data_IF_287983946320
#
_entry.id   IF_287983946320
#
_cell.length_a   1.000
_cell.length_b   1.000
_cell.length_c   1.000
_cell.angle_alpha   90.00
_cell.angle_beta   90.00
_cell.angle_gamma   90.00
#
_symmetry.space_group_name_H-M   'P 1'
#
loop_
_entity.id
_entity.type
_entity.pdbx_description
1 polymer ?
#
# COMPACT_ATOMS: atom_id res chain seq x y z
N UNK A 1 -31.02 3.59 -30.69
CA UNK A 1 -29.96 3.48 -30.27
C UNK A 1 -28.65 4.19 -30.46
N UNK A 2 -28.02 4.80 -31.04
CA UNK A 2 -26.57 4.81 -31.93
C UNK A 2 -25.32 5.66 -30.84
N UNK A 3 -25.16 5.24 -30.78
CA UNK A 3 -23.69 5.23 -30.03
C UNK A 3 -23.81 4.38 -28.36
N UNK A 4 -24.78 3.29 -28.56
CA UNK A 4 -24.44 2.57 -26.76
C UNK A 4 -23.03 1.80 -26.83
N UNK A 5 -22.47 2.06 -26.18
CA UNK A 5 -21.76 1.01 -25.99
C UNK A 5 -21.38 -0.72 -25.14
N UNK A 6 -22.72 -0.89 -25.64
CA UNK A 6 -23.44 -1.97 -24.79
C UNK A 6 -23.63 -3.51 -26.15
N UNK A 7 -23.75 -2.35 -27.76
CA UNK A 7 -23.98 -3.36 -28.36
C UNK A 7 -22.87 -4.60 -28.98
N UNK A 8 -21.72 -4.80 -28.57
CA UNK A 8 -20.32 -5.33 -29.11
C UNK A 8 -19.28 -5.28 -28.31
N UNK A 9 -19.22 -6.73 -28.29
CA UNK A 9 -17.55 -7.01 -27.14
C UNK A 9 -17.84 -6.84 -25.89
N UNK A 10 -17.52 -7.86 -25.55
CA UNK A 10 -17.71 -8.29 -23.85
C UNK A 10 -16.77 -7.44 -22.67
N UNK A 11 -16.40 -6.12 -23.46
CA UNK A 11 -14.74 -5.38 -22.70
C UNK A 11 -15.43 -4.99 -21.34
N UNK A 12 -16.46 -4.89 -21.19
CA UNK A 12 -17.62 -4.39 -20.32
C UNK A 12 -17.84 -5.34 -18.60
N UNK A 13 -18.00 -4.86 -17.61
CA UNK A 13 -18.35 -5.59 -15.77
C UNK A 13 -19.94 -5.40 -16.30
N UNK A 14 -20.60 -6.54 -15.45
CA UNK A 14 -21.76 -6.47 -15.36
C UNK A 14 -22.21 -5.00 -14.59
N UNK A 15 -21.67 -4.51 -13.94
CA UNK A 15 -21.34 -3.24 -12.74
C UNK A 15 -21.28 -2.08 -13.62
N UNK A 16 -20.49 -1.94 -14.42
CA UNK A 16 -20.21 -0.85 -15.83
C UNK A 16 -21.61 -0.53 -16.77
N UNK A 17 -21.81 -1.86 -17.43
CA UNK A 17 -22.93 -1.96 -18.01
C UNK A 17 -24.13 -1.29 -17.50
N UNK A 18 -24.19 -1.95 -15.92
CA UNK A 18 -25.43 -1.47 -15.24
C UNK A 18 -25.28 -0.05 -15.39
N UNK A 19 -24.33 0.98 -14.72
CA UNK A 19 -23.93 2.18 -14.80
C UNK A 19 -24.33 2.90 -16.06
N UNK A 20 -23.69 2.46 -17.09
CA UNK A 20 -23.58 3.12 -18.39
C UNK A 20 -25.43 3.00 -19.29
N UNK A 21 -26.29 2.16 -18.41
CA UNK A 21 -27.87 2.03 -18.33
C UNK A 21 -28.17 3.21 -18.11
N UNK A 22 -28.03 3.10 -16.48
CA UNK A 22 -28.80 4.15 -15.51
C UNK A 22 -28.38 5.57 -15.63
N UNK A 23 -27.00 5.80 -16.20
CA UNK A 23 -27.33 7.45 -16.43
C UNK A 23 -27.44 7.70 -17.74
N UNK A 24 -27.84 6.58 -18.81
CA UNK A 24 -28.60 6.92 -20.12
C UNK A 24 -30.29 7.07 -20.39
N UNK A 25 -30.63 6.33 -19.07
CA UNK A 25 -32.35 6.24 -18.99
C UNK A 25 -32.58 6.94 -17.49
N UNK A 26 -32.82 8.30 -17.56
CA UNK A 26 -33.36 9.21 -16.68
C UNK A 26 -34.60 8.73 -15.83
N UNK A 27 -35.42 8.35 -16.41
CA UNK A 27 -36.68 7.80 -15.71
C UNK A 27 -36.80 6.51 -15.37
N UNK A 28 -35.42 5.93 -15.76
CA UNK A 28 -36.16 4.56 -15.65
C UNK A 28 -36.04 4.23 -13.77
N UNK A 29 -36.89 3.32 -12.81
CA UNK A 29 -36.26 3.23 -11.77
C UNK A 29 -36.14 2.02 -11.43
N UNK A 30 -36.42 0.64 -12.32
CA UNK A 30 -36.26 -0.22 -12.02
C UNK A 30 -35.61 -1.35 -13.38
N UNK A 31 -34.76 -2.01 -13.08
CA UNK A 31 -33.89 -2.44 -14.38
C UNK A 31 -34.64 -3.50 -14.82
N UNK A 32 -34.56 -4.60 -15.67
CA UNK A 32 -34.90 -6.24 -15.75
C UNK A 32 -33.86 -7.29 -15.10
N UNK A 33 -34.85 -8.01 -14.05
CA UNK A 33 -33.99 -8.65 -13.50
C UNK A 33 -32.87 -8.03 -12.76
N UNK A 34 -32.96 -6.66 -12.36
CA UNK A 34 -32.76 -5.96 -11.62
C UNK A 34 -33.30 -5.42 -10.21
N UNK A 35 -32.10 -4.89 -9.08
CA UNK A 35 -33.58 -4.05 -8.03
C UNK A 35 -33.49 -2.40 -8.84
N UNK A 36 -34.38 -2.15 -7.56
CA UNK A 36 -34.87 -0.46 -7.86
C UNK A 36 -33.49 0.04 -8.01
N UNK A 37 -33.80 1.16 -8.51
CA UNK A 37 -32.22 2.10 -8.77
C UNK A 37 -32.46 3.09 -7.44
N UNK A 38 -31.82 3.41 -6.39
CA UNK A 38 -31.42 4.19 -5.40
C UNK A 38 -30.89 5.09 -6.04
N UNK A 39 -31.25 7.16 -5.45
CA UNK A 39 -30.75 8.16 -5.84
C UNK A 39 -29.10 8.09 -5.50
N UNK A 40 -28.82 7.08 -4.63
CA UNK A 40 -27.34 7.35 -4.62
C UNK A 40 -26.36 6.43 -5.90
N UNK A 41 -27.09 5.54 -6.01
CA UNK A 41 -26.69 4.53 -7.43
C UNK A 41 -27.31 5.13 -8.76
N UNK A 42 -28.15 6.12 -8.93
CA UNK A 42 -28.12 7.20 -10.13
C UNK A 42 -27.18 8.01 -10.07
N UNK A 43 -27.15 8.59 -9.00
CA UNK A 43 -25.89 9.75 -8.87
C UNK A 43 -24.08 8.99 -9.08
N UNK A 44 -24.34 8.00 -8.34
CA UNK A 44 -22.67 7.00 -8.89
C UNK A 44 -22.38 7.00 -10.58
N UNK A 45 -23.61 6.28 -11.30
CA UNK A 45 -23.66 6.12 -12.31
C UNK A 45 -23.79 7.09 -13.41
N UNK A 46 -24.63 8.61 -13.19
CA UNK A 46 -24.10 9.78 -13.77
C UNK A 46 -22.92 10.21 -13.80
N UNK A 47 -22.06 10.47 -12.48
CA UNK A 47 -20.94 10.68 -12.45
C UNK A 47 -19.63 9.66 -13.14
N UNK A 48 -20.43 8.50 -12.95
CA UNK A 48 -19.55 7.71 -13.81
C UNK A 48 -19.52 7.64 -15.33
N UNK A 49 -20.31 8.02 -16.07
CA UNK A 49 -21.02 8.55 -17.28
C UNK A 49 -19.75 9.48 -17.32
N UNK A 50 -20.29 10.80 -16.89
CA UNK A 50 -19.02 11.79 -17.10
C UNK A 50 -17.33 11.54 -17.50
N UNK A 51 -17.35 10.54 -16.36
CA UNK A 51 -15.75 10.27 -16.13
C UNK A 51 -15.46 9.52 -17.65
N UNK A 52 -16.54 8.53 -17.79
CA UNK A 52 -16.19 7.68 -19.04
C UNK A 52 -15.99 8.04 -20.16
N UNK A 53 -16.83 9.38 -20.59
CA UNK A 53 -16.92 10.01 -21.63
C UNK A 53 -15.73 11.26 -21.80
N UNK A 54 -15.29 11.76 -20.86
CA UNK A 54 -14.31 13.14 -20.57
C UNK A 54 -13.07 12.88 -21.20
N UNK A 55 -12.90 11.90 -21.39
CA UNK A 55 -11.27 11.18 -22.20
C UNK A 55 -11.66 10.99 -23.57
N UNK A 56 -12.64 10.84 -24.08
CA UNK A 56 -13.24 10.44 -25.28
C UNK A 56 -13.62 11.79 -26.48
N UNK A 57 -13.59 11.75 -27.53
CA UNK A 57 -13.92 12.34 -28.41
C UNK A 57 -14.93 12.92 -28.47
N UNK A 58 -14.82 14.34 -28.89
CA UNK A 58 -16.77 15.17 -28.62
C UNK A 58 -17.43 14.73 -29.79
N UNK A 59 -16.90 13.67 -30.67
CA UNK A 59 -18.01 12.98 -31.71
C UNK A 59 -18.48 11.82 -30.82
N UNK A 60 -18.06 11.05 -29.74
CA UNK A 60 -18.06 9.70 -29.20
C UNK A 60 -19.16 9.90 -28.00
N UNK A 61 -19.44 11.68 -27.61
CA UNK A 61 -20.13 12.24 -26.34
C UNK A 61 -21.53 11.83 -26.85
N UNK A 62 -22.25 11.26 -26.16
CA UNK A 62 -23.68 11.35 -26.42
C UNK A 62 -24.06 12.57 -25.61
N UNK A 63 -25.15 13.53 -26.03
CA UNK A 63 -26.06 14.43 -25.69
C UNK A 63 -26.33 14.68 -24.19
N UNK A 64 -26.48 13.63 -23.74
CA UNK A 64 -26.62 13.28 -22.18
C UNK A 64 -25.30 13.58 -21.25
N UNK A 65 -24.27 13.33 -21.67
CA UNK A 65 -23.29 13.62 -21.38
C UNK A 65 -22.84 15.01 -20.61
N UNK A 66 -23.68 16.00 -21.67
CA UNK A 66 -23.58 17.77 -21.89
C UNK A 66 -24.42 18.17 -20.26
N UNK A 67 -25.69 16.87 -20.69
CA UNK A 67 -26.58 17.43 -19.68
C UNK A 67 -26.18 16.96 -18.13
N UNK A 68 -25.51 15.97 -17.94
CA UNK A 68 -24.94 15.45 -16.88
C UNK A 68 -23.59 16.47 -16.15
N UNK A 69 -22.70 17.02 -17.30
CA UNK A 69 -22.16 18.22 -16.86
C UNK A 69 -22.61 19.17 -16.27
N UNK A 70 -24.00 19.54 -16.81
CA UNK A 70 -24.62 21.18 -16.02
C UNK A 70 -24.70 20.79 -14.78
N UNK A 71 -25.38 19.35 -14.82
CA UNK A 71 -26.08 18.81 -13.31
C UNK A 71 -24.85 18.51 -12.00
N UNK A 72 -24.22 17.59 -12.30
CA UNK A 72 -22.95 17.41 -11.59
C UNK A 72 -21.73 18.18 -11.67
N UNK A 73 -21.51 18.67 -12.02
CA UNK A 73 -20.09 19.96 -12.70
C UNK A 73 -19.36 19.28 -13.45
N UNK A 74 -18.03 19.60 -13.94
CA UNK A 74 -16.67 18.69 -14.26
C UNK A 74 -16.23 17.81 -12.65
N UNK A 75 -16.26 16.73 -13.69
CA UNK A 75 -15.74 16.06 -12.84
C UNK A 75 -14.14 15.59 -13.00
N UNK A 76 -12.78 15.57 -11.76
CA UNK A 76 -12.30 15.27 -11.86
C UNK A 76 -11.76 13.49 -11.97
N UNK A 77 -11.03 12.84 -13.15
CA UNK A 77 -10.25 11.39 -13.12
C UNK A 77 -10.37 11.15 -12.11
N UNK A 78 -10.63 9.84 -12.00
CA UNK A 78 -10.28 9.11 -10.37
C UNK A 78 -8.56 8.72 -10.14
N UNK A 79 -8.03 8.87 -9.59
CA UNK A 79 -6.78 8.90 -9.05
C UNK A 79 -6.84 7.54 -8.69
N UNK A 80 -5.81 5.96 -9.16
CA UNK A 80 -5.83 5.05 -8.78
C UNK A 80 -4.94 5.19 -7.54
N UNK A 81 -5.60 5.34 -6.27
CA UNK A 81 -4.91 5.08 -4.98
C UNK A 81 -5.03 3.88 -4.76
N UNK A 82 -3.87 2.95 -5.08
CA UNK A 82 -3.42 1.70 -3.57
C UNK A 82 -3.50 1.86 -2.28
N UNK A 83 -4.51 1.65 -1.85
CA UNK A 83 -4.37 1.78 -0.34
C UNK A 83 -3.68 0.72 0.11
N UNK A 84 -3.11 -0.47 -0.37
CA UNK A 84 -2.67 -1.49 0.32
C UNK A 84 -1.76 -1.06 1.50
N UNK A 85 -1.57 -1.72 2.43
CA UNK A 85 -0.20 -1.14 2.93
C UNK A 85 1.10 -1.92 2.66
N UNK A 86 2.22 -0.79 2.75
CA UNK A 86 3.24 -1.10 2.65
C UNK A 86 3.87 -2.35 2.74
N UNK A 87 3.94 -3.27 1.93
CA UNK A 87 4.66 -4.62 2.37
C UNK A 87 5.81 -4.47 2.55
N UNK A 88 6.95 -3.61 1.88
CA UNK A 88 7.84 -3.43 1.81
C UNK A 88 8.55 -1.92 1.87
N UNK A 89 9.25 -1.82 2.85
CA UNK A 89 10.04 -0.63 3.60
C UNK A 89 11.36 -0.59 3.06
N UNK A 90 11.99 0.99 2.85
CA UNK A 90 13.51 1.23 2.38
C UNK A 90 14.01 1.58 3.74
N UNK A 91 14.76 0.58 4.63
CA UNK A 91 15.56 1.19 5.57
C UNK A 91 17.06 1.13 5.74
N UNK A 92 17.79 1.91 6.50
CA UNK A 92 19.12 2.03 6.92
C UNK A 92 19.67 1.04 7.32
N UNK A 93 20.67 0.49 7.00
CA UNK A 93 21.17 -0.61 8.34
C UNK A 93 22.21 -0.19 8.73
N UNK A 94 22.92 0.00 9.78
CA UNK A 94 24.13 0.60 9.91
C UNK A 94 24.47 -0.65 11.12
N UNK A 95 26.22 -1.25 10.90
CA UNK A 95 26.66 -2.00 11.63
C UNK A 95 28.43 -1.28 11.24
N UNK A 96 28.51 -0.74 12.65
CA UNK A 96 29.74 0.15 13.17
C UNK A 96 30.48 1.27 11.95
N UNK A 97 31.36 1.35 10.93
CA UNK A 97 31.09 2.46 10.08
C UNK A 97 30.77 1.81 8.80
N UNK A 98 29.64 0.54 8.91
CA UNK A 98 29.27 0.77 7.29
C UNK A 98 27.66 0.48 7.85
N UNK A 99 27.03 1.15 6.37
CA UNK A 99 25.59 2.33 6.22
C UNK A 99 25.09 1.39 4.87
N UNK A 100 24.02 0.72 5.00
CA UNK A 100 23.44 0.40 3.46
C UNK A 100 22.08 0.69 3.50
N UNK A 101 21.23 1.69 2.19
CA UNK A 101 20.19 0.65 2.46
C UNK A 101 19.10 -0.19 1.91
N UNK A 102 18.33 -0.80 2.43
CA UNK A 102 17.76 -1.88 2.25
C UNK A 102 16.33 -1.98 1.78
N UNK A 103 15.89 -2.22 0.69
CA UNK A 103 14.16 -2.88 1.03
C UNK A 103 13.91 -4.28 1.56
N UNK A 104 12.97 -3.87 2.97
CA UNK A 104 12.76 -4.87 3.86
C UNK A 104 11.49 -4.99 3.70
N UNK A 105 10.75 -6.32 4.11
CA UNK A 105 10.02 -6.81 4.20
C UNK A 105 8.76 -6.85 5.31
N UNK A 106 7.83 -5.89 5.61
CA UNK A 106 7.56 -5.85 7.17
C UNK A 106 6.72 -6.77 7.98
N UNK A 107 6.22 -7.86 7.01
CA UNK A 107 5.44 -9.49 7.43
C UNK A 107 6.91 -10.14 8.29
N UNK A 108 7.96 -9.45 7.97
CA UNK A 108 8.98 -10.55 8.27
C UNK A 108 9.48 -10.78 9.74
N UNK A 109 10.04 -11.63 10.69
CA UNK A 109 10.54 -11.91 11.81
C UNK A 109 11.62 -11.44 12.03
N UNK A 110 11.92 -10.84 13.13
CA UNK A 110 13.36 -10.81 13.78
C UNK A 110 14.30 -11.18 13.17
N UNK A 111 14.44 -12.94 13.91
CA UNK A 111 14.98 -13.62 13.22
C UNK A 111 15.47 -13.79 11.87
N UNK A 112 14.65 -13.63 10.64
CA UNK A 112 14.51 -14.00 9.37
C UNK A 112 15.55 -12.59 9.04
N UNK A 113 15.13 -11.88 9.78
CA UNK A 113 15.49 -10.35 9.40
C UNK A 113 17.29 -10.39 9.84
N UNK A 114 17.70 -11.02 10.84
CA UNK A 114 19.24 -11.10 11.33
C UNK A 114 19.99 -12.21 10.52
N UNK A 115 19.40 -13.51 9.72
CA UNK A 115 19.72 -14.19 9.07
C UNK A 115 20.08 -13.83 7.54
N UNK A 116 19.20 -12.83 7.01
CA UNK A 116 19.86 -11.63 5.72
C UNK A 116 20.77 -10.76 6.22
N UNK A 117 20.55 -9.99 7.58
CA UNK A 117 21.83 -9.24 7.65
C UNK A 117 23.39 -10.24 7.97
N UNK A 118 23.79 -11.27 8.07
CA UNK A 118 24.83 -11.97 8.25
C UNK A 118 25.60 -11.50 7.25
N UNK A 119 25.27 -11.66 5.42
CA UNK A 119 26.34 -11.45 5.07
C UNK A 119 27.13 -9.60 5.08
N UNK A 120 25.83 -9.13 5.03
CA UNK A 120 26.08 -7.37 5.85
C UNK A 120 26.95 -7.23 6.75
N UNK A 121 27.01 -7.74 8.11
CA UNK A 121 27.49 -8.08 9.12
C UNK A 121 28.43 -8.51 9.39
N UNK A 122 28.98 -8.93 8.42
CA UNK A 122 30.30 -10.49 8.84
C UNK A 122 30.14 -11.26 9.90
N UNK A 123 29.11 -11.31 10.85
CA UNK A 123 29.02 -12.30 11.89
C UNK A 123 27.76 -13.09 11.68
N UNK A 124 27.50 -14.00 12.01
CA UNK A 124 26.27 -15.11 12.33
C UNK A 124 25.28 -14.53 13.08
N UNK A 125 24.17 -14.62 12.70
CA UNK A 125 22.54 -13.97 13.60
C UNK A 125 22.97 -14.21 15.03
N UNK A 126 23.13 -15.11 15.39
CA UNK A 126 23.40 -15.76 16.69
C UNK A 126 24.36 -14.31 18.04
N UNK A 127 24.72 -14.41 17.30
CA UNK A 127 25.79 -13.22 17.77
C UNK A 127 25.38 -11.54 17.23
N UNK A 128 24.26 -11.45 16.50
CA UNK A 128 23.49 -10.02 17.06
C UNK A 128 22.55 -9.50 17.48
N UNK A 129 22.67 -8.27 17.83
CA UNK A 129 21.55 -7.22 18.48
C UNK A 129 21.39 -6.42 17.30
N UNK A 130 19.95 -6.46 17.42
CA UNK A 130 19.42 -5.17 16.68
C UNK A 130 18.73 -3.79 17.14
N UNK A 131 18.89 -2.74 16.83
CA UNK A 131 18.04 -1.88 17.72
C UNK A 131 17.44 -0.74 16.49
N UNK A 132 15.94 -0.82 17.00
CA UNK A 132 15.28 0.13 15.86
C UNK A 132 15.45 1.58 16.01
N UNK A 133 15.32 2.61 15.53
CA UNK A 133 15.79 3.83 15.54
C UNK A 133 14.68 4.66 14.69
N UNK A 134 13.04 5.14 15.56
CA UNK A 134 12.38 5.82 15.02
C UNK A 134 13.13 7.31 14.39
N UNK A 135 13.25 7.63 13.07
CA UNK A 135 13.99 8.84 13.24
C UNK A 135 13.32 10.49 13.83
N UNK A 136 11.71 10.09 13.40
CA UNK A 136 11.37 11.07 14.21
C UNK A 136 10.98 10.86 15.89
N UNK A 137 11.46 10.07 16.47
CA UNK A 137 11.72 9.69 18.01
C UNK A 137 13.51 9.80 18.26
N UNK A 138 14.31 9.95 17.59
CA UNK A 138 15.39 9.48 17.82
C UNK A 138 16.44 10.35 18.84
N UNK A 139 15.74 11.59 19.27
CA UNK A 139 16.42 12.57 20.22
C UNK A 139 15.73 12.12 21.49
N UNK A 140 14.40 11.78 21.49
CA UNK A 140 13.49 11.68 22.77
C UNK A 140 13.41 10.46 23.37
N UNK A 141 13.30 9.07 22.54
CA UNK A 141 13.25 7.94 22.97
C UNK A 141 14.73 7.22 22.62
N UNK A 142 15.51 7.41 22.01
CA UNK A 142 16.87 6.51 21.60
C UNK A 142 16.60 5.56 21.07
N UNK A 143 17.38 4.38 20.80
CA UNK A 143 17.39 2.64 20.11
C UNK A 143 16.54 2.34 20.72
N UNK A 144 15.72 1.79 20.42
CA UNK A 144 14.83 0.34 20.74
C UNK A 144 14.97 -1.24 20.92
N UNK A 145 16.01 -1.80 21.35
CA UNK A 145 16.26 -3.32 21.06
C UNK A 145 14.98 -4.45 20.72
N UNK A 146 15.34 -4.70 19.60
CA UNK A 146 14.64 -5.93 18.76
C UNK A 146 14.65 -7.04 19.96
N UNK A 147 14.04 -7.39 21.27
CA UNK A 147 14.71 -8.19 21.60
C UNK A 147 13.59 -10.00 21.67
N UNK A 148 12.51 -9.66 20.89
CA UNK A 148 11.92 -11.04 20.74
C UNK A 148 12.36 -11.62 18.85
N UNK A 149 12.75 -12.68 18.91
CA UNK A 149 12.98 -13.39 17.73
C UNK A 149 12.02 -13.79 16.65
N UNK A 150 10.82 -13.85 17.34
CA UNK A 150 9.34 -14.16 16.53
C UNK A 150 8.54 -12.90 16.24
N UNK A 151 8.92 -11.89 16.88
CA UNK A 151 7.85 -10.13 16.91
C UNK A 151 8.15 -10.28 15.42
N UNK A 152 6.97 -9.53 13.91
CA UNK A 152 7.25 -9.15 13.14
C UNK A 152 7.95 -7.91 13.32
N UNK A 153 8.56 -7.05 11.94
CA UNK A 153 9.06 -6.07 11.86
C UNK A 153 7.59 -5.29 12.16
N UNK A 154 6.85 -5.14 11.71
CA UNK A 154 5.46 -4.31 11.44
C UNK A 154 5.09 -3.55 13.00
N UNK A 155 5.42 -4.44 14.06
CA UNK A 155 4.92 -4.19 15.13
C UNK A 155 6.24 -3.13 15.65
N UNK A 156 6.91 -3.13 15.39
CA UNK A 156 7.89 -1.71 15.30
C UNK A 156 7.40 -0.26 14.24
N UNK A 157 6.28 -0.61 13.70
CA UNK A 157 5.85 0.79 13.33
C UNK A 157 7.04 1.19 12.30
N UNK A 158 7.88 0.24 11.36
CA UNK A 158 8.79 0.79 10.60
C UNK A 158 8.30 1.32 9.47
N UNK A 159 9.25 2.76 9.35
CA UNK A 159 8.37 3.41 7.72
C UNK A 159 10.15 3.28 6.87
N UNK A 160 10.16 3.45 5.81
CA UNK A 160 10.78 4.18 4.94
C UNK A 160 11.60 5.39 5.40
N UNK A 161 12.77 5.24 5.37
CA UNK A 161 14.09 6.44 5.95
C UNK A 161 14.18 5.72 7.33
N UNK A 162 13.69 5.38 8.49
CA UNK A 162 13.96 4.37 9.37
C UNK A 162 15.56 3.58 9.55
N UNK A 163 16.20 3.69 10.85
CA UNK A 163 17.47 3.21 10.88
C UNK A 163 17.57 1.88 11.87
N UNK A 164 18.12 0.63 11.44
CA UNK A 164 18.21 -0.12 12.53
C UNK A 164 19.98 -0.74 12.27
N UNK A 165 19.91 -0.42 13.65
CA UNK A 165 21.54 -0.67 13.69
C UNK A 165 21.96 -1.85 14.68
N UNK A 166 22.71 -2.61 13.92
CA UNK A 166 23.53 -3.87 14.24
C UNK A 166 24.91 -3.97 15.15
N UNK A 167 24.68 -4.34 16.19
CA UNK A 167 25.29 -4.41 17.24
C UNK A 167 26.04 -5.95 17.24
N UNK A 168 27.33 -6.46 17.64
CA UNK A 168 27.76 -7.67 17.87
C UNK A 168 27.74 -7.58 19.47
N UNK A 169 26.94 -8.97 19.64
CA UNK A 169 27.39 -9.73 21.41
C UNK A 169 28.79 -9.92 21.63
N UNK A 170 29.18 -9.36 22.83
CA UNK A 170 29.82 -9.50 23.60
C UNK A 170 30.31 -10.37 24.03
N UNK A 171 31.30 -11.95 23.77
CA UNK A 171 31.24 -12.95 24.29
C UNK A 171 31.92 -12.99 25.81
N UNK A 172 31.39 -12.63 26.61
CA UNK A 172 31.55 -13.20 28.21
C UNK A 172 33.00 -13.98 28.26
N UNK A 173 34.03 -14.10 28.21
CA UNK A 173 35.04 -14.87 28.79
C UNK A 173 34.80 -14.90 30.51
N UNK A 174 34.17 -15.87 30.29
CA UNK A 174 34.52 -16.56 32.03
C UNK A 174 36.23 -16.57 32.44
N UNK A 175 36.30 -16.04 33.58
CA UNK A 175 37.87 -15.80 33.97
C UNK A 175 37.99 -16.98 34.61
N UNK A 176 38.72 -18.40 34.18
CA UNK A 176 38.83 -19.21 34.44
C UNK A 176 40.05 -18.77 35.66
N UNK A 177 39.97 -18.39 36.77
CA UNK A 177 41.16 -18.55 37.59
C UNK A 177 41.89 -19.98 38.11
N UNK A 178 43.17 -19.98 37.33
CA UNK A 178 43.89 -21.30 37.67
C UNK A 178 45.02 -20.79 38.77
N UNK A 179 44.87 -21.10 39.98
CA UNK A 179 45.91 -21.14 40.94
C UNK A 179 46.89 -21.96 40.91
N UNK A 180 47.59 -21.66 40.80
CA UNK A 180 49.35 -22.40 40.32
C UNK A 180 49.87 -22.65 41.78
N UNK A 181 49.76 -24.02 42.31
CA UNK A 181 49.95 -24.56 43.35
C UNK A 181 51.96 -24.16 43.55
#
# INVERSE_FOLDING_TARGET
LQGCPLGEGNEYTEHERRQLLIARLPNVKTLNGGGVISAEEREDAERAFIRYYMDKPESDRPERYFELVQIHGKLDSLVNVDLRPEKRVKITFTCGSNSEVKSVGIYRTVSDLKTRLETFAGFPASKMRLFYVDQDLRDIQGPELMRFASKQLFSYNIRSGDEIIIVRKMENKRRTHSESK
#
